data_IF_654728497241
#
_entry.id   IF_654728497241
#
_cell.length_a   1.000
_cell.length_b   1.000
_cell.length_c   1.000
_cell.angle_alpha   90.00
_cell.angle_beta   90.00
_cell.angle_gamma   90.00
#
_symmetry.space_group_name_H-M   'P 1'
#
loop_
_entity.id
_entity.type
_entity.pdbx_description
1 polymer ?
#
# COMPACT_ATOMS: atom_id res chain seq x y z
N UNK A 1 -62.39 42.30 40.52
CA UNK A 1 -62.55 40.44 39.90
C UNK A 1 -61.83 40.06 38.95
N UNK A 2 -60.23 39.24 39.27
CA UNK A 2 -59.91 39.13 37.82
C UNK A 2 -59.97 37.54 37.46
N UNK A 3 -60.64 37.38 36.31
CA UNK A 3 -60.98 36.12 35.35
C UNK A 3 -59.87 35.87 35.09
N UNK A 4 -58.92 34.81 35.35
CA UNK A 4 -57.75 33.76 35.26
C UNK A 4 -57.94 32.90 34.46
N UNK A 5 -57.62 33.14 33.18
CA UNK A 5 -57.90 32.05 31.65
C UNK A 5 -56.87 30.99 32.32
N UNK A 6 -57.70 30.07 32.41
CA UNK A 6 -56.93 28.69 32.27
C UNK A 6 -56.79 28.55 30.90
N UNK A 7 -55.01 28.41 30.52
CA UNK A 7 -54.71 27.95 29.82
C UNK A 7 -55.32 26.75 29.28
N UNK A 8 -56.23 25.83 28.34
CA UNK A 8 -55.87 24.45 28.24
C UNK A 8 -54.65 23.58 27.68
N UNK A 9 -54.04 23.30 28.53
CA UNK A 9 -53.26 22.13 28.15
C UNK A 9 -54.00 21.12 27.24
N UNK A 10 -53.10 21.40 26.70
CA UNK A 10 -53.29 20.23 24.98
C UNK A 10 -52.27 19.10 24.97
N UNK A 11 -53.10 18.05 25.84
CA UNK A 11 -52.10 17.00 25.69
C UNK A 11 -52.09 16.11 24.64
N UNK A 12 -50.75 15.28 24.43
CA UNK A 12 -50.34 14.96 23.37
C UNK A 12 -50.82 13.76 23.04
N UNK A 13 -51.38 13.64 21.79
CA UNK A 13 -52.13 12.60 21.45
C UNK A 13 -51.14 11.54 21.24
N UNK A 14 -51.88 9.69 21.34
CA UNK A 14 -51.02 9.03 21.24
C UNK A 14 -50.55 8.64 19.47
N UNK A 15 -51.71 9.18 18.81
CA UNK A 15 -51.38 9.11 17.36
C UNK A 15 -49.80 10.25 16.97
N UNK A 16 -49.74 11.07 17.19
CA UNK A 16 -48.56 12.08 17.69
C UNK A 16 -47.47 11.36 17.84
N UNK A 17 -47.55 10.64 19.36
CA UNK A 17 -46.65 9.83 19.72
C UNK A 17 -45.99 8.90 18.83
N UNK A 18 -46.90 7.98 18.18
CA UNK A 18 -46.63 7.06 16.96
C UNK A 18 -45.76 7.80 16.11
N UNK A 19 -46.17 8.63 15.62
CA UNK A 19 -45.66 9.54 13.98
C UNK A 19 -44.45 10.10 14.59
N UNK A 20 -44.22 10.32 15.53
CA UNK A 20 -43.06 11.21 16.28
C UNK A 20 -42.17 9.88 16.36
N UNK A 21 -42.38 8.84 16.98
CA UNK A 21 -41.18 7.36 17.00
C UNK A 21 -40.76 7.06 15.01
N UNK A 22 -42.21 6.92 14.25
CA UNK A 22 -41.80 6.49 12.77
C UNK A 22 -40.67 7.29 12.52
N UNK A 23 -41.12 8.91 12.23
CA UNK A 23 -40.16 9.41 11.82
C UNK A 23 -38.34 9.57 12.53
N UNK A 24 -38.54 9.68 13.66
CA UNK A 24 -37.02 9.72 14.10
C UNK A 24 -36.38 8.46 13.87
N UNK A 25 -37.23 7.17 14.27
CA UNK A 25 -36.70 6.11 13.42
C UNK A 25 -35.96 6.07 12.02
N UNK A 26 -36.32 6.15 11.25
CA UNK A 26 -36.31 6.77 9.61
C UNK A 26 -34.82 7.72 9.86
N UNK A 27 -35.16 8.71 10.43
CA UNK A 27 -34.33 9.28 10.79
C UNK A 27 -33.11 9.08 11.19
N UNK A 28 -33.08 8.31 12.07
CA UNK A 28 -31.74 7.44 12.95
C UNK A 28 -31.08 6.26 11.82
N UNK A 29 -31.89 5.55 10.89
CA UNK A 29 -32.00 4.65 9.81
C UNK A 29 -30.81 5.45 8.54
N UNK A 30 -31.35 6.66 8.58
CA UNK A 30 -30.51 7.08 7.61
C UNK A 30 -29.36 8.17 7.60
N UNK A 31 -28.92 8.63 9.26
CA UNK A 31 -28.01 8.73 9.75
C UNK A 31 -27.25 7.76 10.01
N UNK A 32 -27.60 6.46 10.47
CA UNK A 32 -26.61 4.76 10.39
C UNK A 32 -26.09 4.86 8.92
N UNK A 33 -27.22 4.92 8.03
CA UNK A 33 -26.14 4.53 6.70
C UNK A 33 -25.69 5.56 6.26
N UNK A 34 -25.91 6.85 6.15
CA UNK A 34 -25.09 7.32 6.44
C UNK A 34 -23.26 7.72 6.77
N UNK A 35 -23.46 7.24 7.98
CA UNK A 35 -21.95 6.86 9.00
C UNK A 35 -21.23 5.70 8.21
N UNK A 36 -22.01 5.08 7.87
CA UNK A 36 -21.26 3.30 7.19
C UNK A 36 -21.03 3.73 5.85
N UNK A 37 -21.89 4.43 4.98
CA UNK A 37 -20.87 5.37 3.88
C UNK A 37 -19.88 5.82 4.25
N UNK A 38 -19.81 6.54 5.36
CA UNK A 38 -18.59 7.99 5.06
C UNK A 38 -17.50 6.99 5.69
N UNK A 39 -17.33 5.95 6.56
CA UNK A 39 -16.68 4.97 6.61
C UNK A 39 -15.89 4.39 5.91
N UNK A 40 -16.86 3.49 5.20
CA UNK A 40 -16.30 2.61 4.20
C UNK A 40 -15.36 3.76 3.05
N UNK A 41 -15.82 5.12 3.12
CA UNK A 41 -15.14 6.03 1.21
C UNK A 41 -13.87 6.42 2.66
N UNK A 42 -14.03 6.59 3.65
CA UNK A 42 -12.50 6.76 3.99
C UNK A 42 -11.07 5.85 4.11
N UNK A 43 -11.95 4.77 4.59
CA UNK A 43 -11.09 2.96 3.99
C UNK A 43 -10.57 3.22 2.85
N UNK A 44 -11.24 3.16 1.60
CA UNK A 44 -11.36 3.32 0.25
C UNK A 44 -9.69 4.59 0.15
N UNK A 45 -10.18 5.67 0.98
CA UNK A 45 -8.74 6.99 0.53
C UNK A 45 -8.00 6.48 1.17
N UNK A 46 -7.44 5.89 2.33
CA UNK A 46 -6.66 5.61 3.42
C UNK A 46 -5.38 4.30 2.18
N UNK A 47 -6.60 3.53 1.92
CA UNK A 47 -5.54 2.11 1.05
C UNK A 47 -5.55 2.59 -0.20
N UNK A 48 -5.84 3.52 -0.74
CA UNK A 48 -5.79 4.07 -2.15
C UNK A 48 -3.71 5.08 -1.62
N UNK A 49 -4.34 6.01 -0.76
CA UNK A 49 -2.95 6.77 -0.80
C UNK A 49 -2.00 5.84 0.05
N UNK A 50 -2.01 4.53 0.68
CA UNK A 50 -1.11 3.79 1.09
C UNK A 50 0.03 2.76 0.41
N UNK A 51 -1.10 2.36 -0.55
CA UNK A 51 -0.64 1.90 -2.13
C UNK A 51 -0.10 2.72 -3.01
N UNK A 52 -0.32 4.05 -3.35
CA UNK A 52 0.72 4.81 -3.68
C UNK A 52 1.92 5.03 -3.45
N UNK A 53 1.85 5.74 -1.77
CA UNK A 53 3.18 5.36 -1.01
C UNK A 53 4.29 4.16 -1.16
N UNK A 54 3.46 2.98 -1.44
CA UNK A 54 4.76 1.37 -1.66
C UNK A 54 4.89 1.96 -3.12
N UNK A 55 3.93 1.96 -4.01
CA UNK A 55 4.53 2.00 -5.26
C UNK A 55 5.62 3.01 -5.74
N UNK A 56 5.45 4.26 -4.83
CA UNK A 56 6.11 5.67 -5.23
C UNK A 56 7.75 5.65 -4.71
N UNK A 57 7.76 4.99 -2.95
CA UNK A 57 8.79 3.80 -2.66
C UNK A 57 9.94 3.24 -2.91
N UNK A 58 9.11 2.10 -3.45
CA UNK A 58 9.74 1.61 -4.32
C UNK A 58 10.78 2.04 -5.66
N UNK A 59 9.72 2.31 -6.54
CA UNK A 59 10.62 3.38 -7.51
C UNK A 59 11.83 4.35 -7.63
N UNK A 60 10.95 5.09 -6.13
CA UNK A 60 12.17 6.03 -5.62
C UNK A 60 13.61 5.02 -5.11
N UNK A 61 13.14 3.86 -4.19
CA UNK A 61 14.44 2.96 -3.87
C UNK A 61 15.24 3.08 -5.09
N UNK A 62 14.65 2.23 -6.22
CA UNK A 62 15.47 1.55 -7.38
C UNK A 62 16.63 2.78 -7.56
N UNK A 63 15.65 4.28 -8.12
CA UNK A 63 16.70 5.22 -8.71
C UNK A 63 17.79 5.42 -7.41
N UNK A 64 17.56 5.46 -5.98
CA UNK A 64 18.82 5.76 -5.18
C UNK A 64 19.28 4.65 -5.42
N UNK A 65 18.66 2.64 -5.69
CA UNK A 65 20.55 1.82 -5.43
C UNK A 65 21.05 1.95 -6.57
N UNK A 66 20.47 2.36 -8.10
CA UNK A 66 21.19 3.23 -9.36
C UNK A 66 22.53 4.15 -8.66
N UNK A 67 21.85 5.91 -8.32
CA UNK A 67 22.45 6.80 -8.03
C UNK A 67 23.87 6.23 -6.72
N UNK A 68 23.09 5.92 -5.69
CA UNK A 68 24.32 5.45 -4.85
C UNK A 68 25.83 4.25 -5.47
N UNK A 69 25.06 3.76 -6.46
CA UNK A 69 25.88 2.31 -7.04
C UNK A 69 26.06 1.43 -6.37
N UNK A 70 25.32 0.93 -5.37
CA UNK A 70 24.57 -0.18 -4.59
C UNK A 70 24.06 -1.17 -5.91
N UNK A 71 22.92 -1.01 -6.34
CA UNK A 71 23.25 -1.74 -7.95
C UNK A 71 24.02 -1.31 -9.04
N UNK A 72 24.15 -1.54 -10.19
CA UNK A 72 24.54 -1.06 -11.23
C UNK A 72 23.65 -1.33 -12.00
N UNK A 73 23.16 -0.51 -13.19
CA UNK A 73 22.25 -0.37 -14.25
C UNK A 73 21.71 -2.00 -14.60
N UNK A 74 23.02 -2.60 -14.78
CA UNK A 74 22.59 -4.20 -15.17
C UNK A 74 21.91 -4.73 -14.26
N UNK A 75 22.67 -4.35 -12.93
CA UNK A 75 21.59 -5.53 -11.71
C UNK A 75 19.80 -5.20 -11.65
N UNK A 76 19.74 -3.67 -11.55
CA UNK A 76 18.40 -3.38 -11.53
C UNK A 76 17.20 -4.05 -12.93
N UNK A 77 16.91 -5.48 -12.83
CA UNK A 77 16.33 -6.10 -13.61
C UNK A 77 15.36 -7.30 -12.94
N UNK A 78 14.70 -7.91 -13.39
CA UNK A 78 14.01 -9.04 -13.22
C UNK A 78 14.73 -10.06 -12.96
N UNK A 79 14.65 -10.74 -12.10
CA UNK A 79 15.00 -12.41 -12.17
C UNK A 79 15.25 -13.23 -13.40
N UNK A 80 16.87 -13.67 -13.70
CA UNK A 80 16.96 -14.40 -14.73
C UNK A 80 17.38 -13.27 -15.95
N UNK A 81 16.99 -11.43 -15.54
CA UNK A 81 17.44 -10.83 -16.58
C UNK A 81 18.52 -10.04 -16.15
N UNK A 82 18.96 -10.37 -15.05
CA UNK A 82 20.24 -9.51 -14.30
C UNK A 82 21.82 -9.37 -14.50
N UNK A 83 22.20 -9.01 -15.19
CA UNK A 83 23.63 -9.06 -15.68
C UNK A 83 24.63 -8.25 -14.11
N UNK A 84 25.18 -8.59 -13.61
CA UNK A 84 26.34 -8.87 -12.65
C UNK A 84 27.67 -8.34 -12.89
N UNK A 85 28.34 -7.84 -14.41
CA UNK A 85 29.14 -7.24 -15.13
C UNK A 85 29.71 -6.20 -14.13
N UNK A 86 30.85 -6.36 -13.85
CA UNK A 86 31.59 -5.06 -13.31
C UNK A 86 30.66 -4.64 -11.73
N UNK A 87 29.35 -5.54 -11.20
CA UNK A 87 29.06 -5.58 -9.85
C UNK A 87 30.20 -6.26 -8.94
N UNK A 88 30.15 -5.25 -7.81
CA UNK A 88 30.66 -5.64 -6.58
C UNK A 88 30.18 -6.97 -5.82
N UNK A 89 28.96 -7.31 -5.70
CA UNK A 89 28.51 -8.60 -5.80
C UNK A 89 27.24 -9.21 -6.37
N UNK A 90 26.93 -10.36 -6.22
CA UNK A 90 25.93 -10.78 -6.78
C UNK A 90 24.26 -10.62 -6.78
N UNK A 91 23.47 -9.78 -7.35
CA UNK A 91 21.95 -9.80 -7.12
C UNK A 91 21.60 -10.67 -8.15
N UNK A 92 20.42 -11.30 -7.26
CA UNK A 92 19.10 -12.41 -7.95
C UNK A 92 18.87 -11.27 -8.65
N UNK A 93 18.11 -10.72 -8.89
CA UNK A 93 17.15 -9.46 -9.33
C UNK A 93 15.63 -9.58 -8.63
N UNK A 94 14.99 -9.06 -9.05
CA UNK A 94 13.78 -8.57 -8.69
C UNK A 94 12.83 -9.82 -9.11
N UNK A 95 11.85 -10.47 -8.12
CA UNK A 95 10.73 -11.65 -8.79
C UNK A 95 9.63 -11.09 -9.44
N UNK A 96 9.61 -11.69 -10.13
CA UNK A 96 8.32 -11.84 -11.21
C UNK A 96 7.40 -12.43 -10.76
N UNK A 97 5.86 -11.52 -11.04
CA UNK A 97 4.68 -12.04 -10.46
C UNK A 97 4.43 -11.11 -9.29
N UNK A 98 2.86 -11.17 -8.62
CA UNK A 98 2.68 -11.20 -7.24
C UNK A 98 3.17 -11.47 -5.85
N UNK A 99 4.44 -10.80 -5.46
CA UNK A 99 4.79 -11.13 -3.57
C UNK A 99 4.54 -10.22 -3.10
N UNK A 100 4.10 -10.58 -2.06
CA UNK A 100 3.89 -10.22 -0.75
C UNK A 100 4.74 -8.75 -0.54
N UNK A 101 4.58 -7.92 -0.19
CA UNK A 101 4.74 -6.73 0.53
C UNK A 101 5.35 -6.46 2.07
N UNK A 102 6.85 -6.62 1.94
CA UNK A 102 7.18 -6.69 3.46
C UNK A 102 7.71 -5.36 4.08
N UNK A 103 7.44 -5.37 5.52
CA UNK A 103 7.84 -3.95 6.21
C UNK A 103 9.35 -4.13 6.49
N UNK A 104 10.38 -5.16 6.21
CA UNK A 104 11.54 -5.54 6.14
C UNK A 104 11.97 -5.76 4.91
N UNK A 105 13.79 -5.12 4.28
CA UNK A 105 14.22 -5.55 3.44
C UNK A 105 15.03 -6.76 2.86
N UNK A 106 14.96 -7.51 3.80
CA UNK A 106 15.53 -8.76 4.07
C UNK A 106 17.23 -8.74 4.28
N UNK A 107 17.71 -9.66 4.47
CA UNK A 107 19.23 -9.56 4.18
C UNK A 107 20.07 -8.53 3.30
N UNK A 108 19.77 -8.10 2.27
CA UNK A 108 20.18 -7.54 1.12
C UNK A 108 19.95 -6.12 1.28
N UNK A 109 19.13 -5.68 2.56
CA UNK A 109 18.62 -4.54 2.52
C UNK A 109 17.63 -3.72 1.47
N UNK A 110 16.97 -4.90 0.58
CA UNK A 110 16.79 -3.86 -0.81
C UNK A 110 14.77 -4.33 -0.74
N UNK A 111 14.04 -3.21 -0.74
CA UNK A 111 12.93 -4.08 -0.22
C UNK A 111 12.17 -4.34 -2.20
N UNK A 112 11.88 -5.31 -2.36
CA UNK A 112 11.31 -5.86 -3.28
C UNK A 112 11.74 -6.94 -4.24
N UNK A 113 12.82 -7.86 -3.18
CA UNK A 113 13.60 -8.97 -3.35
C UNK A 113 12.78 -9.93 -2.98
N UNK A 114 13.38 -11.66 -3.26
CA UNK A 114 12.95 -12.52 -2.75
C UNK A 114 12.97 -13.01 -1.17
N UNK A 115 14.02 -12.04 -0.53
CA UNK A 115 14.57 -12.60 0.93
C UNK A 115 13.56 -11.50 1.84
N UNK A 116 12.89 -10.32 1.58
CA UNK A 116 11.85 -9.76 2.08
C UNK A 116 11.45 -10.23 3.49
N UNK A 117 11.17 -11.62 3.02
CA UNK A 117 10.18 -12.03 4.18
C UNK A 117 11.21 -13.02 5.17
N UNK A 118 12.57 -13.07 4.99
CA UNK A 118 13.94 -13.79 6.00
C UNK A 118 13.60 -12.96 6.96
N UNK A 119 13.40 -13.96 8.60
CA UNK A 119 13.66 -13.64 9.96
C UNK A 119 14.57 -14.14 10.12
N UNK A 120 15.83 -13.43 10.58
CA UNK A 120 17.24 -13.90 11.19
C UNK A 120 17.13 -14.48 12.63
N UNK A 121 15.63 -15.67 12.99
CA UNK A 121 15.66 -15.82 14.23
C UNK A 121 16.18 -15.31 15.34
N UNK A 122 16.40 -16.27 16.24
CA UNK A 122 16.52 -15.89 17.45
C UNK A 122 18.05 -15.34 17.86
N UNK A 123 19.13 -15.10 16.81
CA UNK A 123 20.22 -14.32 17.38
C UNK A 123 20.50 -13.08 16.20
N UNK A 124 19.66 -13.13 15.51
CA UNK A 124 19.59 -11.21 14.77
C UNK A 124 20.57 -11.46 13.85
N UNK A 125 20.72 -12.47 13.20
CA UNK A 125 22.14 -12.47 12.33
C UNK A 125 21.65 -13.53 11.05
N UNK A 126 21.31 -13.02 9.89
CA UNK A 126 21.17 -13.30 8.78
C UNK A 126 22.32 -14.08 7.92
N UNK A 127 21.76 -16.13 7.62
CA UNK A 127 22.50 -16.45 7.06
C UNK A 127 23.10 -17.34 7.97
N UNK A 128 22.49 -18.37 9.12
CA UNK A 128 22.31 -18.94 10.17
C UNK A 128 21.33 -19.84 9.97
N UNK A 129 21.62 -20.89 10.66
CA UNK A 129 20.27 -22.23 10.86
C UNK A 129 18.94 -21.86 11.55
N UNK A 130 19.06 -20.69 11.78
CA UNK A 130 17.69 -20.38 12.72
C UNK A 130 16.86 -19.80 11.68
N UNK A 131 17.51 -19.13 10.90
CA UNK A 131 16.59 -17.46 9.55
C UNK A 131 15.24 -18.74 9.21
N UNK A 132 14.13 -18.14 9.39
CA UNK A 132 12.95 -18.48 8.32
C UNK A 132 12.48 -17.91 7.64
N UNK A 133 11.30 -18.42 6.80
CA UNK A 133 10.39 -17.20 6.28
C UNK A 133 9.15 -16.95 7.37
N UNK A 134 8.97 -15.01 7.84
CA UNK A 134 8.45 -14.70 8.55
C UNK A 134 7.22 -13.60 7.57
N UNK A 135 5.93 -14.71 7.30
CA UNK A 135 4.84 -14.05 6.50
C UNK A 135 4.22 -12.90 7.35
N UNK A 136 4.30 -12.85 8.69
CA UNK A 136 3.91 -11.64 9.73
C UNK A 136 4.33 -10.65 8.88
N UNK A 137 5.57 -10.53 8.37
CA UNK A 137 6.61 -9.46 8.10
C UNK A 137 5.51 -8.70 6.56
N UNK A 138 4.73 -9.21 6.21
CA UNK A 138 4.09 -9.15 5.00
C UNK A 138 2.87 -8.10 5.75
N UNK A 139 2.26 -7.06 4.06
CA UNK A 139 1.74 -6.26 4.82
C UNK A 139 0.01 -6.64 3.95
N UNK A 140 -0.51 -7.15 4.95
CA UNK A 140 -1.58 -8.18 4.97
C UNK A 140 -3.19 -7.69 3.19
N UNK A 141 -3.09 -8.62 2.98
CA UNK A 141 -3.74 -7.54 1.67
C UNK A 141 -3.34 -7.20 0.85
N UNK A 142 -1.89 -6.54 0.80
CA UNK A 142 -1.55 -6.05 -0.45
C UNK A 142 -0.45 -7.06 -0.76
N UNK A 143 0.02 -6.85 -2.32
CA UNK A 143 0.83 -8.03 -2.93
C UNK A 143 1.48 -6.70 -4.35
N UNK A 144 2.83 -7.08 -4.69
CA UNK A 144 3.40 -6.02 -5.72
C UNK A 144 3.51 -7.04 -6.85
N UNK A 145 3.94 -6.71 -8.24
CA UNK A 145 4.39 -7.31 -9.30
C UNK A 145 5.46 -6.06 -9.88
N UNK A 146 6.38 -6.59 -10.05
CA UNK A 146 7.85 -5.29 -10.84
C UNK A 146 7.67 -6.03 -12.03
N UNK A 147 8.14 -5.50 -12.84
CA UNK A 147 8.12 -5.67 -14.45
C UNK A 147 9.02 -4.81 -14.77
N UNK A 148 10.60 -4.90 -15.19
CA UNK A 148 11.22 -4.21 -16.01
C UNK A 148 11.71 -4.07 -16.66
N UNK A 149 11.82 -3.77 -17.70
CA UNK A 149 11.68 -3.59 -19.50
C UNK A 149 13.22 -2.94 -19.80
N UNK A 150 14.21 -3.42 -20.84
CA UNK A 150 15.47 -2.67 -21.12
C UNK A 150 14.47 -2.16 -22.63
N UNK A 151 14.28 -0.93 -22.73
CA UNK A 151 14.03 -0.14 -24.15
C UNK A 151 15.21 0.52 -24.67
N UNK A 152 16.15 0.45 -24.56
CA UNK A 152 17.81 0.52 -25.12
C UNK A 152 18.27 0.01 -23.93
N UNK A 153 19.76 0.17 -24.50
CA UNK A 153 21.00 -0.06 -23.97
C UNK A 153 21.46 0.97 -22.46
N UNK A 154 20.39 2.25 -22.36
CA UNK A 154 20.65 3.22 -21.19
C UNK A 154 19.21 3.87 -21.06
N UNK A 155 18.79 2.57 -21.69
CA UNK A 155 16.99 3.21 -20.82
C UNK A 155 16.18 1.91 -20.14
N UNK A 156 15.77 1.84 -18.86
CA UNK A 156 14.79 0.66 -18.72
C UNK A 156 13.15 1.74 -18.28
N UNK A 157 12.24 0.65 -18.76
CA UNK A 157 11.18 0.97 -17.88
C UNK A 157 10.83 0.10 -16.97
N UNK A 158 10.14 0.60 -15.33
CA UNK A 158 10.11 -0.14 -14.32
C UNK A 158 8.31 0.36 -14.08
N UNK A 159 7.92 -0.90 -14.47
CA UNK A 159 6.82 -0.78 -14.02
C UNK A 159 6.54 -1.73 -12.63
N UNK A 160 5.38 -0.45 -11.45
CA UNK A 160 4.93 -1.44 -10.54
C UNK A 160 3.51 -1.74 -10.11
N UNK A 161 3.22 -3.12 -10.10
CA UNK A 161 1.51 -2.75 -9.60
C UNK A 161 1.35 -3.60 -8.43
N UNK A 162 0.50 -2.76 -8.16
CA UNK A 162 0.17 -2.81 -6.34
C UNK A 162 -1.37 -3.33 -6.45
N UNK A 163 -1.62 -4.32 -5.81
CA UNK A 163 -2.78 -4.99 -5.36
C UNK A 163 -3.02 -4.35 -3.92
N UNK A 164 -4.11 -4.54 -3.88
CA UNK A 164 -4.46 -3.59 -2.18
C UNK A 164 -6.10 -3.84 -2.30
N UNK A 165 -6.99 -3.90 -0.52
CA UNK A 165 -8.39 -4.10 -0.96
C UNK A 165 -8.48 -2.69 -0.91
N UNK A 166 -9.56 -2.54 -1.48
CA UNK A 166 -10.70 -1.28 -1.59
C UNK A 166 -11.58 -1.14 0.27
N UNK A 167 -11.62 -2.02 0.93
CA UNK A 167 -12.18 -1.27 1.76
C UNK A 167 -13.55 -1.54 1.51
N UNK A 168 -14.16 -2.65 0.81
CA UNK A 168 -15.27 -3.24 0.06
C UNK A 168 -15.32 -4.56 -0.11
N UNK A 169 -13.93 -4.97 0.42
CA UNK A 169 -14.09 -7.00 0.25
C UNK A 169 -13.69 -7.12 -1.16
N UNK A 170 -13.33 -5.89 -2.26
CA UNK A 170 -12.62 -6.16 -3.60
C UNK A 170 -11.06 -5.95 -3.52
N UNK A 171 -10.52 -7.04 -4.41
CA UNK A 171 -9.52 -6.10 -4.51
C UNK A 171 -9.26 -5.02 -5.38
N UNK A 172 -8.29 -4.35 -5.99
CA UNK A 172 -8.02 -3.56 -6.68
C UNK A 172 -6.58 -3.21 -7.08
N UNK A 173 -6.04 -2.83 -8.01
CA UNK A 173 -4.80 -2.86 -8.55
C UNK A 173 -4.35 -0.97 -8.97
N UNK A 174 -3.78 -0.97 -8.52
CA UNK A 174 -2.58 0.92 -8.65
C UNK A 174 -1.70 0.25 -9.95
N UNK A 175 -0.90 1.22 -10.71
CA UNK A 175 -0.16 1.24 -12.01
C UNK A 175 0.50 2.07 -11.28
N UNK A 176 2.00 2.54 -11.08
CA UNK A 176 2.86 3.19 -11.00
C UNK A 176 3.78 2.78 -12.11
N UNK A 177 4.24 3.85 -12.82
CA UNK A 177 5.61 3.45 -14.05
C UNK A 177 6.80 5.37 -13.82
N UNK A 178 8.03 4.10 -13.78
CA UNK A 178 9.13 5.18 -14.02
C UNK A 178 9.96 4.91 -15.28
N UNK A 179 11.04 5.74 -15.52
CA UNK A 179 12.28 5.38 -16.24
C UNK A 179 13.50 5.98 -15.80
N UNK A 180 14.17 4.85 -15.69
CA UNK A 180 15.41 4.92 -15.49
C UNK A 180 16.90 5.05 -16.70
N UNK A 181 17.18 5.85 -16.39
CA UNK A 181 18.44 5.99 -17.47
C UNK A 181 19.34 5.30 -16.90
N UNK A 182 20.47 4.93 -17.86
CA UNK A 182 21.95 4.58 -17.82
C UNK A 182 23.06 5.96 -17.13
N UNK A 183 22.22 6.99 -17.58
CA UNK A 183 23.62 8.31 -17.76
C UNK A 183 23.77 8.86 -16.45
N UNK A 184 24.56 8.70 -15.63
CA UNK A 184 25.48 9.21 -14.50
C UNK A 184 24.64 10.44 -14.55
N UNK A 185 23.90 11.14 -13.47
CA UNK A 185 23.67 12.50 -13.36
C UNK A 185 25.12 13.21 -13.17
N UNK A 186 25.40 13.80 -14.19
CA UNK A 186 26.58 14.81 -13.64
C UNK A 186 26.65 15.32 -12.42
N UNK A 187 27.43 14.76 -11.36
CA UNK A 187 27.10 16.08 -10.18
C UNK A 187 27.93 17.33 -10.69
N UNK A 188 27.16 18.49 -10.61
CA UNK A 188 27.24 19.80 -10.77
C UNK A 188 28.16 20.05 -9.27
N UNK A 189 29.36 19.72 -9.71
CA UNK A 189 30.35 20.61 -8.67
C UNK A 189 30.08 22.04 -8.40
#
# INVERSE_FOLDING_TARGET
METRQLDSESGITLFEVVVAMLVMTVGLLGLAASIGYAVTVSNRGRNLTNTKLLAVSLLEQMETLRNTEQLTFGQIANQGAVDNTGATWNFSGFPTGFNAISINPGPDGIFGTGDDLINPGADNVYGTGDDFNDTSWGVAGYSREIVITNLSTNLKKIKVTVRYPDGGGQTRELVAVSFLNNDKRANFR
#
